data_IF_300268618975
#
_entry.id   IF_300268618975
#
_cell.length_a   1.000
_cell.length_b   1.000
_cell.length_c   1.000
_cell.angle_alpha   90.00
_cell.angle_beta   90.00
_cell.angle_gamma   90.00
#
_symmetry.space_group_name_H-M   'P 1'
#
loop_
_entity.id
_entity.type
_entity.pdbx_description
1 polymer ?
#
# COMPACT_ATOMS: atom_id res chain seq x y z
N UNK A 1 5.96 2.27 7.41
CA UNK A 1 5.83 3.41 7.05
C UNK A 1 5.50 4.38 8.26
N UNK A 2 4.44 4.30 9.00
CA UNK A 2 4.63 4.98 9.86
C UNK A 2 5.06 5.47 11.14
N UNK A 3 5.46 4.12 11.75
CA UNK A 3 6.51 4.11 12.99
C UNK A 3 8.03 4.79 12.18
N UNK A 4 8.24 4.48 11.01
CA UNK A 4 9.58 4.89 10.47
C UNK A 4 9.38 6.90 10.49
N UNK A 5 8.05 7.30 10.08
CA UNK A 5 8.04 8.83 10.26
C UNK A 5 7.95 9.11 11.40
N UNK A 6 7.85 8.66 12.00
CA UNK A 6 7.28 9.17 13.88
C UNK A 6 8.68 9.22 14.28
N UNK A 7 9.68 8.71 13.68
CA UNK A 7 11.28 8.46 14.45
C UNK A 7 12.12 9.10 13.40
N UNK A 8 11.55 10.00 12.47
CA UNK A 8 11.97 10.91 11.28
C UNK A 8 13.02 10.28 10.50
N UNK A 9 12.84 9.03 10.34
CA UNK A 9 13.60 8.31 9.68
C UNK A 9 12.56 8.42 8.16
N UNK A 10 11.92 8.14 7.86
CA UNK A 10 10.95 8.37 6.45
C UNK A 10 10.02 9.58 6.12
N UNK A 11 9.77 9.63 5.28
CA UNK A 11 9.05 10.85 4.69
C UNK A 11 7.49 10.36 4.72
N UNK A 12 6.67 10.75 5.05
CA UNK A 12 4.90 10.57 4.91
C UNK A 12 4.49 10.11 3.40
N UNK A 13 5.12 9.93 2.15
CA UNK A 13 5.35 9.06 1.25
C UNK A 13 6.11 8.62 0.91
N UNK A 14 6.33 7.04 0.76
CA UNK A 14 6.93 6.38 0.36
C UNK A 14 6.63 5.50 -0.39
N UNK A 15 7.64 4.24 -1.52
CA UNK A 15 7.34 3.22 -2.40
C UNK A 15 8.08 2.00 -1.26
N UNK A 16 7.44 1.19 -1.05
CA UNK A 16 7.46 0.02 -0.22
C UNK A 16 7.62 -1.16 -1.44
N UNK A 17 8.86 -1.63 -1.46
CA UNK A 17 9.18 -3.02 -2.39
C UNK A 17 8.87 -4.40 -1.26
N UNK A 18 8.33 -5.03 -1.51
CA UNK A 18 7.69 -6.53 -1.04
C UNK A 18 7.98 -7.58 -1.99
N UNK A 19 7.59 -8.53 -1.69
CA UNK A 19 7.91 -10.21 -2.18
C UNK A 19 6.93 -9.94 -3.39
N UNK A 20 5.97 -9.53 -3.80
CA UNK A 20 4.82 -9.39 -4.58
C UNK A 20 4.66 -8.55 -5.54
N UNK A 21 5.90 -7.32 -5.18
CA UNK A 21 6.46 -5.99 -5.96
C UNK A 21 5.92 -4.48 -4.93
N UNK A 22 5.61 -4.02 -5.97
CA UNK A 22 5.99 -2.44 -5.29
C UNK A 22 4.79 -2.00 -4.84
N UNK A 23 4.56 -1.31 -3.63
CA UNK A 23 3.40 -0.44 -2.64
C UNK A 23 3.88 0.98 -2.60
N UNK A 24 3.17 1.71 -3.15
CA UNK A 24 3.32 3.22 -2.74
C UNK A 24 2.31 3.55 -1.73
N UNK A 25 2.88 4.17 -0.48
CA UNK A 25 2.42 4.71 0.55
C UNK A 25 2.30 5.57 1.00
N UNK A 26 0.93 6.30 0.91
CA UNK A 26 0.66 7.43 1.57
C UNK A 26 0.15 8.07 2.61
N UNK A 27 0.88 8.78 3.72
CA UNK A 27 0.21 8.94 4.83
C UNK A 27 -0.47 10.75 4.86
N UNK A 28 -1.57 10.54 4.54
CA UNK A 28 -2.18 11.91 4.03
C UNK A 28 -2.57 12.76 5.34
N UNK A 29 -2.21 14.35 5.48
CA UNK A 29 -2.38 15.05 6.11
C UNK A 29 -4.25 14.99 7.12
N UNK A 30 -4.73 14.20 6.58
CA UNK A 30 -5.56 13.63 7.74
C UNK A 30 -5.96 12.80 8.57
N UNK A 31 -4.57 12.60 8.19
CA UNK A 31 -3.86 11.19 9.51
C UNK A 31 -4.43 9.40 8.55
N UNK A 32 -4.98 9.69 7.69
CA UNK A 32 -5.24 8.46 6.86
C UNK A 32 -4.16 8.42 5.75
N UNK A 33 -3.97 6.24 5.75
CA UNK A 33 -2.71 6.05 4.87
C UNK A 33 -3.47 5.07 3.93
N UNK A 34 -3.43 6.26 2.62
CA UNK A 34 -3.59 5.42 1.31
C UNK A 34 -2.27 4.72 0.81
N UNK A 35 -2.86 3.31 0.11
CA UNK A 35 -1.80 2.39 -0.61
C UNK A 35 -2.54 2.51 -2.01
N UNK A 36 -1.14 2.40 -2.85
CA UNK A 36 -1.60 2.21 -4.09
C UNK A 36 -0.71 1.42 -5.25
N UNK A 37 -1.20 0.51 -5.78
CA UNK A 37 -0.59 -0.46 -6.43
C UNK A 37 -1.07 -1.31 -7.52
N UNK A 38 -0.47 -2.01 -8.01
CA UNK A 38 -1.03 -2.75 -9.71
C UNK A 38 -2.26 -3.70 -8.46
N UNK A 39 -3.68 -3.77 -9.18
CA UNK A 39 -3.87 -5.01 -9.34
C UNK A 39 -4.42 -5.82 -10.72
N UNK A 40 -4.62 -7.47 -10.63
CA UNK A 40 -4.86 -7.86 -11.54
C UNK A 40 -5.88 -8.96 -11.51
N UNK A 41 -7.07 -8.91 -12.14
CA UNK A 41 -7.79 -10.11 -12.33
C UNK A 41 -7.11 -11.60 -13.36
N UNK A 42 -7.09 -12.89 -12.36
CA UNK A 42 -6.66 -13.44 -12.86
C UNK A 42 -7.30 -14.49 -13.19
N UNK A 43 -8.99 -14.49 -13.12
CA UNK A 43 -10.06 -15.25 -13.78
C UNK A 43 -11.70 -14.61 -12.81
N UNK A 44 -12.34 -14.66 -13.61
CA UNK A 44 -13.70 -14.52 -13.09
C UNK A 44 -14.50 -16.41 -13.23
N UNK A 45 -15.48 -16.81 -12.33
CA UNK A 45 -15.92 -17.93 -12.18
C UNK A 45 -17.36 -17.72 -11.62
N UNK A 46 -18.52 -18.59 -11.49
CA UNK A 46 -19.33 -18.87 -10.94
C UNK A 46 -19.30 -20.11 -9.81
N UNK A 47 -19.71 -20.30 -8.92
CA UNK A 47 -19.57 -21.53 -7.80
C UNK A 47 -21.43 -21.54 -7.78
N UNK A 48 -21.84 -22.43 -7.92
CA UNK A 48 -23.03 -23.36 -7.23
C UNK A 48 -23.33 -24.07 -6.25
N UNK A 49 -23.95 -23.19 -5.46
CA UNK A 49 -23.82 -23.42 -3.82
C UNK A 49 -24.74 -24.37 -3.79
#
# INVERSE_FOLDING_TARGET
>A
LTAAVLNGLAERKAEIQLDGGRLLVEWADNNHLYMTGPAEEVFTGVADI
#
